data_IF_786423214349
#
_entry.id   IF_786423214349
#
_cell.length_a   1.000
_cell.length_b   1.000
_cell.length_c   1.000
_cell.angle_alpha   90.00
_cell.angle_beta   90.00
_cell.angle_gamma   90.00
#
_symmetry.space_group_name_H-M   'P 1'
#
loop_
_entity.id
_entity.type
_entity.pdbx_description
1 polymer ?
#
# COMPACT_ATOMS: atom_id res chain seq x y z
N UNK A 1 -2.04 -21.57 23.27
CA UNK A 1 -1.90 -20.76 23.49
C UNK A 1 -1.06 -19.84 22.42
N UNK A 2 -0.91 -19.30 22.82
CA UNK A 2 0.04 -18.05 22.66
C UNK A 2 1.29 -18.88 22.23
N UNK A 3 1.82 -19.71 21.75
CA UNK A 3 2.49 -20.52 21.51
C UNK A 3 2.52 -20.24 20.47
N UNK A 4 1.41 -20.52 19.24
CA UNK A 4 1.39 -20.08 18.26
C UNK A 4 1.92 -19.47 17.25
N UNK A 5 1.08 -17.81 17.81
CA UNK A 5 1.42 -17.21 17.08
C UNK A 5 2.86 -16.83 16.99
N UNK A 6 3.99 -17.47 18.28
CA UNK A 6 5.23 -17.09 17.96
C UNK A 6 5.29 -17.52 16.56
N UNK A 7 5.16 -18.80 16.47
CA UNK A 7 5.61 -19.25 15.06
C UNK A 7 5.83 -17.99 14.29
N UNK A 8 4.60 -17.68 13.88
CA UNK A 8 4.59 -17.50 12.91
C UNK A 8 5.14 -16.30 12.69
N UNK A 9 5.31 -15.41 13.68
CA UNK A 9 6.19 -14.21 13.73
C UNK A 9 7.78 -14.59 13.48
N UNK A 10 7.94 -15.48 13.79
CA UNK A 10 9.64 -15.95 13.36
C UNK A 10 9.51 -16.21 11.65
N UNK A 11 8.74 -16.80 11.48
CA UNK A 11 8.82 -17.39 10.09
C UNK A 11 8.96 -15.90 9.65
N UNK A 12 7.97 -14.94 9.47
CA UNK A 12 8.24 -14.10 8.63
C UNK A 12 9.23 -13.16 9.16
N UNK A 13 9.79 -13.12 9.53
CA UNK A 13 11.41 -12.46 9.91
C UNK A 13 12.45 -13.40 8.99
N UNK A 14 12.51 -14.21 8.67
CA UNK A 14 13.24 -14.97 7.86
C UNK A 14 13.40 -14.56 6.73
N UNK A 15 11.96 -14.23 6.06
CA UNK A 15 11.74 -14.23 4.96
C UNK A 15 12.27 -12.36 4.46
N UNK A 16 12.02 -11.70 5.46
CA UNK A 16 12.25 -10.53 5.10
C UNK A 16 14.20 -10.26 5.12
N UNK A 17 14.55 -10.95 5.72
CA UNK A 17 16.11 -11.01 5.56
C UNK A 17 16.62 -11.03 4.56
N UNK A 18 16.05 -12.14 3.81
CA UNK A 18 16.80 -11.92 2.38
C UNK A 18 16.86 -11.21 1.71
N UNK A 19 15.93 -10.33 1.78
CA UNK A 19 15.86 -8.77 1.10
C UNK A 19 16.41 -8.20 1.50
N UNK A 20 16.77 -7.65 2.33
CA UNK A 20 17.86 -6.82 3.15
C UNK A 20 19.04 -6.83 1.98
N UNK A 21 19.56 -7.59 1.56
CA UNK A 21 20.76 -7.59 1.38
C UNK A 21 20.59 -7.21 -0.52
N UNK A 22 19.53 -7.70 -0.61
CA UNK A 22 19.36 -7.23 -2.22
C UNK A 22 19.12 -5.38 -2.55
N UNK A 23 18.56 -5.05 -1.57
CA UNK A 23 17.97 -3.66 -1.24
C UNK A 23 19.81 -2.72 -1.24
N UNK A 24 20.63 -3.27 -1.14
CA UNK A 24 21.15 -2.67 -0.91
C UNK A 24 21.75 -1.45 -1.47
N UNK A 25 21.16 -1.65 -2.68
CA UNK A 25 21.44 -0.67 -3.63
C UNK A 25 20.42 0.81 -3.25
N UNK A 26 20.34 1.68 -3.55
CA UNK A 26 19.68 2.56 -3.98
C UNK A 26 18.14 2.28 -4.25
N UNK A 27 17.11 2.30 -3.55
CA UNK A 27 15.77 1.65 -3.93
C UNK A 27 15.29 3.39 -4.86
N UNK A 28 14.05 2.27 -5.53
CA UNK A 28 13.74 3.31 -6.39
C UNK A 28 12.15 3.45 -6.02
N UNK A 29 11.94 4.98 -6.24
CA UNK A 29 10.01 4.54 -5.80
C UNK A 29 9.07 4.22 -6.85
N UNK A 30 8.21 3.76 -6.39
CA UNK A 30 7.08 2.97 -7.81
C UNK A 30 6.66 4.84 -8.26
N UNK A 31 6.10 4.50 -9.21
CA UNK A 31 5.36 5.46 -9.87
C UNK A 31 3.93 5.68 -9.61
N UNK A 32 4.08 7.27 -9.50
CA UNK A 32 2.22 7.53 -8.72
C UNK A 32 1.18 6.79 -9.43
N UNK A 33 1.33 6.43 -11.31
CA UNK A 33 0.35 5.86 -11.46
C UNK A 33 0.41 4.18 -11.17
N UNK A 34 1.26 3.30 -11.22
CA UNK A 34 1.46 2.25 -10.35
C UNK A 34 0.94 2.09 -8.97
N UNK A 35 1.07 3.18 -8.15
CA UNK A 35 0.41 3.12 -6.84
C UNK A 35 -1.05 3.38 -6.33
N UNK A 36 -1.48 4.68 -7.80
CA UNK A 36 -2.87 4.28 -8.14
C UNK A 36 -3.66 3.26 -8.71
N UNK A 37 -2.66 2.28 -9.22
CA UNK A 37 -3.47 0.95 -9.95
C UNK A 37 -3.21 0.04 -8.91
N UNK A 38 -2.48 0.30 -7.65
CA UNK A 38 -2.78 -0.49 -6.82
C UNK A 38 -3.67 -0.64 -5.47
N UNK A 39 -4.14 0.27 -5.52
CA UNK A 39 -5.11 0.73 -4.69
C UNK A 39 -6.35 0.92 -5.64
N UNK A 40 -6.29 1.00 -6.24
CA UNK A 40 -7.92 0.85 -7.49
C UNK A 40 -7.56 -0.91 -7.38
N UNK A 41 -6.77 -1.78 -7.77
CA UNK A 41 -7.24 -3.06 -7.16
C UNK A 41 -7.52 -3.63 -6.39
N UNK A 42 -7.63 -2.73 -5.74
CA UNK A 42 -8.51 -3.42 -4.07
C UNK A 42 -10.05 -2.61 -3.96
N UNK A 43 -10.46 -1.74 -5.30
CA UNK A 43 -11.88 -1.50 -5.13
C UNK A 43 -12.44 -1.79 -6.73
N UNK A 44 -12.62 -3.38 -6.69
CA UNK A 44 -13.70 -3.43 -8.06
C UNK A 44 -14.67 -2.49 -8.85
N UNK A 45 -13.68 -2.52 -10.26
CA UNK A 45 -15.27 -2.02 -10.57
C UNK A 45 -14.43 -0.17 -11.21
N UNK A 46 -13.59 0.33 -10.02
CA UNK A 46 -13.19 1.83 -9.97
C UNK A 46 -12.28 1.76 -10.41
N UNK A 47 -12.10 2.91 -11.38
CA UNK A 47 -11.14 3.51 -12.31
C UNK A 47 -10.23 4.58 -12.24
N UNK A 48 -8.99 5.18 -12.76
CA UNK A 48 -8.64 6.24 -12.85
C UNK A 48 -9.63 7.32 -12.01
N UNK A 49 -10.51 7.79 -13.05
CA UNK A 49 -11.35 8.50 -12.80
C UNK A 49 -12.14 8.84 -11.32
N UNK A 50 -12.11 7.66 -10.79
CA UNK A 50 -12.53 7.59 -9.17
C UNK A 50 -11.63 7.56 -8.25
N UNK A 51 -10.50 8.24 -8.48
CA UNK A 51 -9.15 8.93 -7.34
C UNK A 51 -9.46 10.17 -7.57
N UNK A 52 -9.97 10.96 -6.80
CA UNK A 52 -10.34 12.11 -6.27
C UNK A 52 -9.07 12.95 -5.50
N UNK A 53 -8.29 12.60 -4.82
CA UNK A 53 -6.96 13.14 -4.44
C UNK A 53 -5.85 12.09 -4.57
N UNK A 54 -4.67 12.63 -5.13
CA UNK A 54 -3.45 11.54 -4.50
C UNK A 54 -2.57 12.59 -4.04
N UNK A 55 -1.71 12.42 -3.37
CA UNK A 55 -0.92 13.87 -2.92
C UNK A 55 0.82 12.48 -3.07
N UNK A 56 1.26 12.83 -3.73
CA UNK A 56 2.68 12.20 -3.80
C UNK A 56 3.84 13.19 -3.72
N UNK A 57 3.87 14.03 -2.83
CA UNK A 57 4.80 15.05 -2.38
C UNK A 57 5.83 14.48 -0.91
N UNK A 58 4.71 13.49 -0.01
CA UNK A 58 5.69 12.87 1.09
C UNK A 58 6.40 11.97 0.43
N UNK A 59 7.75 11.82 0.88
CA UNK A 59 8.73 11.14 0.57
C UNK A 59 8.66 9.83 1.02
N UNK A 60 8.25 9.19 1.70
CA UNK A 60 7.57 7.80 2.23
C UNK A 60 6.48 7.12 1.79
N UNK A 61 5.63 8.31 1.72
CA UNK A 61 4.44 7.36 0.93
C UNK A 61 3.22 8.45 0.34
N UNK A 62 2.35 7.43 -0.67
CA UNK A 62 1.36 8.05 -1.56
C UNK A 62 0.20 8.09 -0.65
N UNK A 63 -0.22 9.31 -0.64
CA UNK A 63 -1.63 9.24 0.03
C UNK A 63 -3.16 9.58 -1.31
N UNK A 64 -3.66 8.78 -0.87
CA UNK A 64 -5.11 9.21 -2.01
C UNK A 64 -6.69 8.72 -1.42
N UNK A 65 -7.26 8.84 -2.14
CA UNK A 65 -8.98 8.68 -1.71
C UNK A 65 -9.32 8.28 -3.38
N UNK A 66 -10.42 7.02 -3.34
CA UNK A 66 -10.98 6.95 -4.45
C UNK A 66 -12.51 6.92 -3.94
N UNK A 67 -13.40 7.42 -4.99
CA UNK A 67 -14.37 7.62 -4.54
C UNK A 67 -15.15 6.63 -5.78
N UNK A 68 -15.80 5.76 -5.04
CA UNK A 68 -16.91 4.58 -5.71
C UNK A 68 -17.79 4.44 -5.83
N UNK A 69 -18.78 4.42 -5.69
CA UNK A 69 -20.35 3.99 -5.78
C UNK A 69 -20.47 4.09 -3.91
N UNK A 70 -20.59 5.53 -3.67
CA UNK A 70 -21.22 5.88 -2.66
C UNK A 70 -19.98 5.90 -1.25
N UNK A 71 -18.43 5.42 -1.70
CA UNK A 71 -17.88 5.14 -0.26
C UNK A 71 -16.24 5.56 -0.99
N UNK A 72 -16.07 6.13 0.21
CA UNK A 72 -15.02 6.75 0.12
C UNK A 72 -14.02 6.11 0.47
N UNK A 73 -12.66 5.53 0.10
CA UNK A 73 -11.73 4.60 0.23
C UNK A 73 -10.38 5.85 0.66
N UNK A 74 -9.61 5.67 1.98
CA UNK A 74 -8.69 6.37 1.71
C UNK A 74 -7.70 5.53 1.83
N UNK A 75 -6.10 5.77 1.25
CA UNK A 75 -5.31 4.81 1.55
C UNK A 75 -3.76 5.60 1.58
N UNK A 76 -3.07 4.66 2.21
CA UNK A 76 -1.78 4.92 1.81
C UNK A 76 -0.45 3.86 1.68
N UNK A 77 0.00 4.08 0.69
CA UNK A 77 1.33 3.30 0.31
C UNK A 77 2.51 3.53 0.00
N UNK A 78 3.24 2.81 0.45
CA UNK A 78 4.89 2.80 0.88
C UNK A 78 5.00 3.26 -0.07
N UNK A 79 5.85 4.15 -0.86
CA UNK A 79 6.73 4.87 -2.31
C UNK A 79 7.61 3.52 -2.44
N UNK A 80 8.40 2.99 -1.93
CA UNK A 80 9.26 1.65 -2.32
C UNK A 80 9.06 0.48 -2.78
N UNK A 81 8.01 0.25 -1.93
CA UNK A 81 7.33 -1.14 -2.00
C UNK A 81 6.05 -1.51 -2.53
N UNK A 82 5.32 -0.30 -2.43
CA UNK A 82 3.96 -0.61 -3.50
C UNK A 82 3.05 -1.20 -1.71
N UNK A 83 3.34 -1.21 -1.13
CA UNK A 83 2.54 -1.91 -0.27
C UNK A 83 1.80 -1.19 0.40
N UNK A 84 0.15 -1.54 0.54
CA UNK A 84 -0.67 -0.58 1.27
C UNK A 84 -0.22 -0.03 2.63
N UNK A 85 -0.08 0.36 3.14
CA UNK A 85 0.22 0.48 4.83
C UNK A 85 -1.51 1.17 5.77
N UNK A 86 -1.78 1.89 4.59
CA UNK A 86 -3.40 2.13 5.83
C UNK A 86 -4.17 2.31 5.17
N UNK A 87 -5.97 1.50 4.83
CA UNK A 87 -6.86 1.45 4.40
C UNK A 87 -8.12 1.88 4.89
N UNK A 88 -8.63 2.53 4.54
CA UNK A 88 -9.73 3.28 5.49
C UNK A 88 -11.29 3.30 4.81
N UNK A 89 -12.38 3.38 5.10
CA UNK A 89 -13.59 3.41 4.09
C UNK A 89 -14.62 3.84 4.90
N UNK A 90 -15.02 5.02 4.26
CA UNK A 90 -16.42 5.60 4.73
C UNK A 90 -17.15 5.96 3.86
N UNK A 91 -18.81 5.40 4.50
CA UNK A 91 -19.88 5.60 3.36
C UNK A 91 -20.44 6.91 3.36
N UNK A 92 -20.32 7.41 2.45
CA UNK A 92 -21.05 9.20 2.20
C UNK A 92 -22.63 9.02 2.14
#
# INVERSE_FOLDING_TARGET
MKRKFLKMTLFGMLIISSLIFSGNKERKKITSIKAKQIALAKVPGATFANVLEFDSENTNLYKGQISYRGVAYNFEIDVYTGKIINWSEEKK
#
